data_IF_376408957243
#
_entry.id   IF_376408957243
#
_cell.length_a   1.000
_cell.length_b   1.000
_cell.length_c   1.000
_cell.angle_alpha   90.00
_cell.angle_beta   90.00
_cell.angle_gamma   90.00
#
_symmetry.space_group_name_H-M   'P 1'
#
loop_
_entity.id
_entity.type
_entity.pdbx_description
1 polymer ?
#
# COMPACT_ATOMS: atom_id res chain seq x y z
N UNK A 1 23.26 34.83 -26.41
CA UNK A 1 21.61 35.40 -26.46
C UNK A 1 21.16 34.34 -27.63
N UNK A 2 19.89 33.57 -27.45
CA UNK A 2 18.93 33.14 -27.95
C UNK A 2 17.89 33.19 -27.38
N UNK A 3 16.69 34.38 -27.36
CA UNK A 3 15.36 33.78 -26.49
C UNK A 3 14.31 33.41 -27.33
N UNK A 4 13.87 31.65 -26.61
CA UNK A 4 12.36 31.54 -27.05
C UNK A 4 11.17 31.65 -26.58
N UNK A 5 10.59 32.64 -26.84
CA UNK A 5 9.08 33.09 -26.31
C UNK A 5 8.12 32.44 -27.11
N UNK A 6 7.43 31.18 -26.12
CA UNK A 6 5.82 30.72 -26.79
C UNK A 6 5.13 30.44 -25.42
N UNK A 7 3.91 31.61 -26.00
CA UNK A 7 3.27 32.06 -26.58
C UNK A 7 2.03 31.06 -25.94
N UNK A 8 1.18 31.68 -25.30
CA UNK A 8 -0.23 31.18 -24.78
C UNK A 8 -0.86 30.02 -25.29
N UNK A 9 -1.67 29.06 -24.86
CA UNK A 9 -2.89 28.85 -24.80
C UNK A 9 -3.97 28.66 -23.79
N UNK A 10 -4.82 29.63 -23.80
CA UNK A 10 -5.48 29.86 -22.38
C UNK A 10 -7.01 29.15 -23.11
N UNK A 11 -6.93 27.77 -22.90
CA UNK A 11 -8.63 27.25 -22.87
C UNK A 11 -9.30 27.02 -22.17
N UNK A 12 -10.12 27.74 -21.92
CA UNK A 12 -11.52 28.15 -21.35
C UNK A 12 -12.42 27.08 -21.66
N UNK A 13 -12.98 25.90 -20.86
CA UNK A 13 -14.03 25.29 -20.94
C UNK A 13 -14.77 25.10 -19.86
N UNK A 14 -15.72 25.84 -19.75
CA UNK A 14 -16.86 25.76 -18.86
C UNK A 14 -17.35 24.84 -18.74
N UNK A 15 -17.74 24.16 -18.03
CA UNK A 15 -19.23 23.02 -18.12
C UNK A 15 -19.88 22.78 -16.26
N UNK A 16 -20.68 24.02 -16.65
CA UNK A 16 -21.55 24.19 -15.54
C UNK A 16 -22.65 23.19 -16.01
N UNK A 17 -22.18 21.94 -15.32
CA UNK A 17 -23.05 20.74 -15.01
C UNK A 17 -24.23 20.58 -13.32
N UNK A 18 -25.92 21.34 -13.97
CA UNK A 18 -26.70 21.45 -12.75
C UNK A 18 -27.25 19.57 -12.81
N UNK A 19 -26.97 19.57 -11.80
CA UNK A 19 -27.69 17.99 -11.37
C UNK A 19 -28.65 18.07 -10.34
N UNK A 20 -29.97 17.60 -11.36
CA UNK A 20 -31.22 17.70 -10.08
C UNK A 20 -31.25 16.94 -8.75
N UNK A 21 -31.41 17.55 -7.91
CA UNK A 21 -32.00 16.93 -6.59
C UNK A 21 -33.15 15.63 -6.89
N UNK A 22 -32.66 14.85 -6.87
CA UNK A 22 -33.31 13.36 -6.67
C UNK A 22 -34.22 12.84 -5.14
N UNK A 23 -34.63 13.36 -4.55
CA UNK A 23 -35.36 12.49 -3.24
C UNK A 23 -35.48 11.31 -3.77
N UNK A 24 -34.18 10.27 -2.84
CA UNK A 24 -35.34 9.23 -2.63
C UNK A 24 -35.31 8.52 -1.44
N UNK A 25 -36.49 8.00 -0.96
CA UNK A 25 -37.45 8.24 -0.06
C UNK A 25 -36.73 6.76 0.86
N UNK A 26 -36.83 6.60 2.26
CA UNK A 26 -36.68 5.87 2.95
C UNK A 26 -37.41 4.83 3.55
N UNK A 27 -36.88 3.73 2.88
CA UNK A 27 -37.96 2.61 3.07
C UNK A 27 -37.54 2.08 4.39
N UNK A 28 -38.76 2.35 5.43
CA UNK A 28 -38.31 1.09 6.80
C UNK A 28 -38.47 -0.26 6.69
N UNK A 29 -37.30 -1.22 6.75
CA UNK A 29 -37.36 -2.48 7.02
C UNK A 29 -37.56 -3.27 8.02
N UNK A 30 -38.50 -3.54 8.71
CA UNK A 30 -39.13 -4.34 9.80
C UNK A 30 -37.54 -5.14 10.59
N UNK A 31 -37.98 -5.00 12.00
CA UNK A 31 -37.02 -5.86 12.75
C UNK A 31 -37.83 -7.36 12.63
N UNK A 32 -37.20 -8.33 12.52
CA UNK A 32 -37.35 -9.77 12.25
C UNK A 32 -36.32 -10.02 13.02
N UNK A 33 -36.29 -10.66 14.51
CA UNK A 33 -35.69 -11.13 15.48
C UNK A 33 -35.38 -12.71 15.32
N UNK A 34 -34.32 -13.25 14.56
CA UNK A 34 -34.43 -14.40 14.39
C UNK A 34 -33.55 -15.33 15.40
N UNK A 35 -33.61 -15.38 16.48
CA UNK A 35 -32.86 -16.24 17.51
C UNK A 35 -32.67 -17.48 16.71
N UNK A 36 -31.23 -18.09 16.21
CA UNK A 36 -31.27 -19.06 15.96
C UNK A 36 -29.32 -19.04 16.78
N UNK A 37 -29.38 -19.61 17.93
CA UNK A 37 -28.16 -20.62 18.73
C UNK A 37 -27.91 -21.39 18.20
N UNK A 38 -27.02 -21.46 16.93
CA UNK A 38 -26.47 -22.62 16.50
C UNK A 38 -25.51 -22.56 17.52
N UNK A 39 -24.95 -23.90 18.29
CA UNK A 39 -24.19 -24.21 18.61
C UNK A 39 -23.06 -24.63 17.38
N UNK A 40 -21.90 -23.87 17.27
CA UNK A 40 -21.25 -24.59 16.23
C UNK A 40 -20.25 -25.45 16.37
N UNK A 41 -19.99 -26.45 15.88
CA UNK A 41 -19.18 -28.19 16.18
C UNK A 41 -17.69 -26.67 16.22
N UNK A 42 -17.26 -26.63 17.61
CA UNK A 42 -15.85 -25.49 18.24
C UNK A 42 -14.94 -27.41 16.87
N UNK A 43 -14.98 -26.66 16.05
CA UNK A 43 -13.61 -27.41 15.49
C UNK A 43 -12.44 -27.31 16.20
N UNK A 44 -11.87 -27.87 16.49
CA UNK A 44 -10.61 -28.41 17.12
C UNK A 44 -9.31 -27.78 15.86
N UNK A 45 -9.17 -26.35 16.06
CA UNK A 45 -8.07 -25.57 15.09
C UNK A 45 -6.74 -26.59 15.04
N UNK A 46 -6.50 -27.85 13.86
CA UNK A 46 -4.99 -28.23 14.13
C UNK A 46 -4.42 -27.52 13.85
N UNK A 47 -3.58 -27.37 15.14
CA UNK A 47 -2.10 -26.44 15.17
C UNK A 47 -1.05 -26.76 14.24
N UNK A 48 -1.16 -26.80 12.63
CA UNK A 48 0.65 -26.87 12.58
C UNK A 48 0.68 -27.25 11.04
N UNK A 49 -0.31 -26.44 10.07
CA UNK A 49 0.32 -26.35 8.76
C UNK A 49 0.57 -24.79 8.59
N UNK A 50 1.86 -24.65 8.43
CA UNK A 50 2.54 -23.49 8.33
C UNK A 50 2.17 -22.69 7.30
N UNK A 51 1.06 -21.77 7.43
CA UNK A 51 0.16 -21.12 6.31
C UNK A 51 1.03 -20.74 5.43
N UNK A 52 1.12 -21.06 4.27
CA UNK A 52 2.21 -20.33 3.38
C UNK A 52 1.26 -18.81 2.54
N UNK A 53 2.19 -17.69 2.07
CA UNK A 53 1.51 -17.16 1.82
C UNK A 53 0.35 -17.28 0.38
N UNK A 54 -0.55 -16.47 -0.56
CA UNK A 54 -1.11 -16.63 -0.87
C UNK A 54 -0.88 -16.67 -1.77
N UNK A 55 0.40 -15.80 -2.35
CA UNK A 55 0.94 -15.00 -3.18
C UNK A 55 2.23 -15.54 -3.15
N UNK A 56 3.15 -15.27 -4.82
CA UNK A 56 4.58 -15.12 -4.74
C UNK A 56 5.01 -14.21 -6.10
N UNK A 57 6.20 -13.41 -5.92
CA UNK A 57 6.95 -12.62 -6.41
C UNK A 57 6.40 -11.72 -7.95
N UNK A 58 6.01 -12.10 -8.49
CA UNK A 58 4.56 -10.93 -9.55
C UNK A 58 3.69 -10.91 -9.54
N UNK A 59 3.17 -12.25 -8.87
CA UNK A 59 1.87 -12.56 -8.80
C UNK A 59 1.20 -11.71 -7.47
N UNK A 60 2.13 -11.29 -6.23
CA UNK A 60 1.98 -10.21 -5.39
C UNK A 60 1.81 -8.92 -5.86
N UNK A 61 1.58 -8.48 -6.62
CA UNK A 61 2.01 -7.05 -7.61
C UNK A 61 0.91 -6.26 -7.31
N UNK A 62 0.39 -5.56 -6.22
CA UNK A 62 -0.62 -4.61 -6.08
C UNK A 62 -1.52 -5.07 -5.10
N UNK A 63 -0.97 -6.28 -4.25
CA UNK A 63 -1.99 -6.91 -3.45
C UNK A 63 -1.35 -6.72 -1.69
N UNK A 64 -2.71 -6.51 -1.34
CA UNK A 64 -2.23 -6.38 -0.07
C UNK A 64 -1.17 -6.84 0.81
N UNK A 65 -0.15 -6.78 1.46
CA UNK A 65 0.30 -7.88 2.53
C UNK A 65 -0.08 -8.29 3.60
N UNK A 66 -1.11 -7.62 4.53
CA UNK A 66 -1.63 -8.13 5.25
C UNK A 66 -2.68 -9.26 4.61
N UNK A 67 -3.52 -9.33 4.18
CA UNK A 67 -4.46 -9.87 3.17
C UNK A 67 -3.76 -11.06 2.76
N UNK A 68 -2.65 -11.09 1.76
CA UNK A 68 -2.00 -12.14 1.48
C UNK A 68 -1.26 -13.11 2.34
N UNK A 69 -1.33 -12.61 3.68
CA UNK A 69 -0.23 -13.40 4.18
C UNK A 69 1.52 -12.71 4.83
N UNK A 70 1.60 -12.29 3.89
CA UNK A 70 2.85 -11.84 3.19
C UNK A 70 3.92 -11.26 4.86
N UNK A 71 2.69 -9.96 5.54
CA UNK A 71 3.43 -9.26 6.59
C UNK A 71 4.08 -10.00 7.58
N UNK A 72 3.07 -11.25 8.19
CA UNK A 72 3.88 -12.40 9.14
C UNK A 72 5.53 -12.56 8.40
N UNK A 73 5.92 -12.25 7.01
CA UNK A 73 7.04 -13.22 6.69
C UNK A 73 8.24 -11.82 6.65
N UNK A 74 7.52 -10.39 6.63
CA UNK A 74 8.53 -9.83 6.47
C UNK A 74 9.61 -9.66 7.12
N UNK A 75 11.09 -9.56 6.67
CA UNK A 75 12.14 -9.70 7.38
C UNK A 75 12.61 -8.09 7.63
N UNK A 76 12.45 -7.91 9.09
CA UNK A 76 13.19 -7.02 9.81
C UNK A 76 14.85 -6.18 9.73
N UNK A 77 14.81 -7.53 9.19
CA UNK A 77 16.72 -7.18 8.81
C UNK A 77 16.89 -6.91 7.53
N UNK A 78 16.22 -6.80 6.35
CA UNK A 78 15.70 -6.19 5.33
C UNK A 78 15.39 -5.03 4.94
N UNK A 79 14.90 -4.39 6.39
CA UNK A 79 13.90 -2.96 6.60
C UNK A 79 15.16 -1.73 5.90
N UNK A 80 14.44 -1.05 5.51
CA UNK A 80 14.86 0.40 5.15
C UNK A 80 14.29 1.33 5.97
N UNK A 81 14.60 2.07 6.46
CA UNK A 81 13.58 2.74 7.67
C UNK A 81 14.75 4.08 7.25
N UNK A 82 13.95 5.37 7.10
CA UNK A 82 14.25 6.56 7.25
C UNK A 82 13.13 7.54 7.68
N UNK A 83 13.55 8.40 8.73
CA UNK A 83 12.55 9.46 9.15
C UNK A 83 12.70 10.65 8.44
N UNK A 84 11.49 11.38 8.37
CA UNK A 84 11.26 12.50 7.68
C UNK A 84 10.37 12.99 8.53
N UNK A 85 10.97 13.99 8.84
CA UNK A 85 10.47 14.85 10.58
C UNK A 85 9.54 14.07 11.82
N UNK A 86 8.44 14.22 11.46
CA UNK A 86 7.44 13.24 12.40
C UNK A 86 7.43 11.88 11.26
N UNK A 87 7.41 12.21 10.21
CA UNK A 87 6.79 10.27 9.29
C UNK A 87 7.79 9.40 9.34
N UNK A 88 8.04 8.34 9.82
CA UNK A 88 9.19 7.11 9.47
C UNK A 88 8.23 6.35 8.39
N UNK A 89 8.93 6.49 7.47
CA UNK A 89 8.49 5.47 6.21
C UNK A 89 9.91 4.05 6.17
N UNK A 90 9.33 2.72 6.16
CA UNK A 90 9.89 1.58 5.77
C UNK A 90 9.99 0.59 4.77
N UNK A 91 10.92 0.63 4.13
CA UNK A 91 10.43 -0.65 3.37
C UNK A 91 10.78 -2.07 3.85
N UNK A 92 9.75 -2.96 3.59
CA UNK A 92 9.94 -3.99 3.78
C UNK A 92 10.09 -5.16 2.72
N UNK A 93 10.97 -6.27 3.06
CA UNK A 93 10.90 -7.87 2.01
C UNK A 93 10.13 -8.74 2.33
N UNK A 94 10.19 -9.72 2.02
CA UNK A 94 9.46 -10.87 2.47
C UNK A 94 10.39 -12.27 1.58
N UNK A 95 11.06 -13.31 1.61
CA UNK A 95 11.42 -14.10 0.98
C UNK A 95 10.43 -14.62 0.66
N UNK A 96 9.58 -14.90 1.49
CA UNK A 96 8.44 -16.43 1.28
C UNK A 96 7.54 -15.87 0.37
N UNK A 97 7.30 -14.48 0.10
CA UNK A 97 6.23 -13.70 -0.44
C UNK A 97 7.34 -13.35 -1.94
N UNK A 98 8.78 -13.07 -2.14
CA UNK A 98 9.28 -12.18 -2.93
C UNK A 98 8.62 -11.36 -3.74
N UNK A 99 8.28 -10.24 -2.88
CA UNK A 99 8.05 -9.23 -2.73
C UNK A 99 8.21 -7.88 -1.46
N UNK A 100 8.19 -6.80 -2.16
CA UNK A 100 8.32 -5.58 -1.08
C UNK A 100 6.92 -4.57 -1.22
N UNK A 101 6.86 -3.92 -0.08
CA UNK A 101 5.87 -2.88 0.28
C UNK A 101 6.33 -1.89 1.13
N UNK A 102 5.86 -0.75 0.93
CA UNK A 102 6.11 0.09 2.02
C UNK A 102 5.41 0.32 3.11
N UNK A 103 6.03 0.93 4.26
CA UNK A 103 5.26 0.99 5.98
C UNK A 103 5.41 2.27 6.35
N UNK A 104 4.27 3.40 6.69
CA UNK A 104 4.44 4.53 6.94
C UNK A 104 3.10 4.81 8.01
N UNK A 105 3.93 5.72 8.97
CA UNK A 105 2.87 6.28 9.57
C UNK A 105 2.28 8.15 9.31
N UNK A 106 2.56 8.07 7.52
CA UNK A 106 2.46 8.76 7.16
C UNK A 106 0.98 9.67 7.53
N UNK A 107 0.55 11.04 7.48
CA UNK A 107 -1.03 11.56 7.79
C UNK A 107 -1.73 10.82 6.55
N UNK A 108 -3.15 10.93 7.16
CA UNK A 108 -4.36 10.85 6.31
C UNK A 108 -4.56 11.56 4.69
N UNK A 109 -4.82 10.60 3.75
CA UNK A 109 -5.05 11.17 2.20
C UNK A 109 -3.44 11.36 1.77
N UNK A 110 -2.35 10.91 2.75
CA UNK A 110 -1.10 10.55 1.87
C UNK A 110 -1.07 9.58 1.43
N UNK A 111 -0.78 9.07 0.23
CA UNK A 111 -0.29 8.37 -0.86
C UNK A 111 1.54 7.45 -0.37
N UNK A 112 1.25 6.21 -0.23
CA UNK A 112 2.55 5.15 0.32
C UNK A 112 2.39 4.50 -1.14
N UNK A 113 3.91 3.99 -1.00
CA UNK A 113 3.93 3.08 -2.29
C UNK A 113 5.47 2.84 -2.45
N UNK A 114 6.28 1.71 -3.35
CA UNK A 114 6.95 1.42 -3.54
C UNK A 114 7.60 1.85 -5.16
N UNK A 115 8.66 2.26 -5.17
CA UNK A 115 9.36 2.87 -6.14
C UNK A 115 10.40 1.96 -6.82
N UNK A 116 11.12 1.89 -8.09
CA UNK A 116 12.04 0.86 -9.01
C UNK A 116 13.18 2.11 -9.00
N UNK A 117 14.01 1.79 -9.42
CA UNK A 117 15.77 2.63 -9.94
C UNK A 117 14.97 3.99 -11.02
N UNK A 118 13.98 2.72 -12.33
CA UNK A 118 13.73 3.70 -13.23
C UNK A 118 12.79 4.74 -12.78
N UNK A 119 12.13 4.74 -12.07
CA UNK A 119 10.60 5.62 -11.03
C UNK A 119 9.49 5.18 -11.53
N UNK A 120 9.32 3.76 -11.74
CA UNK A 120 8.36 3.08 -11.88
C UNK A 120 7.60 2.82 -10.83
N UNK A 121 6.53 2.81 -10.30
CA UNK A 121 5.61 3.02 -9.20
C UNK A 121 4.68 1.50 -8.74
N UNK A 122 4.53 1.02 -7.86
CA UNK A 122 3.72 -0.32 -7.55
C UNK A 122 3.65 -0.21 -5.96
N UNK A 123 1.77 -1.08 -5.99
CA UNK A 123 1.67 -0.78 -4.67
C UNK A 123 1.39 0.15 -3.84
N UNK A 124 0.72 1.16 -4.70
CA UNK A 124 0.33 2.44 -4.09
C UNK A 124 -1.07 2.69 -3.36
N UNK A 125 -1.23 2.88 -2.33
CA UNK A 125 -2.08 2.85 -1.15
C UNK A 125 -2.13 4.19 -0.55
N UNK A 126 -3.52 4.86 -0.68
CA UNK A 126 -3.97 6.13 -0.16
C UNK A 126 -4.41 5.79 1.59
N UNK A 127 -3.38 6.68 2.49
CA UNK A 127 -3.98 6.64 4.06
C UNK A 127 -5.47 6.83 4.16
N UNK A 128 -6.21 5.97 4.66
CA UNK A 128 -7.98 6.37 5.02
C UNK A 128 -7.99 6.43 6.81
N UNK A 129 -9.04 7.34 6.90
CA UNK A 129 -8.97 7.42 8.37
C UNK A 129 -9.53 6.10 8.78
N UNK A 130 -8.47 5.11 9.40
CA UNK A 130 -8.92 3.63 10.03
C UNK A 130 -8.84 3.51 11.09
N UNK A 131 -7.86 4.51 12.21
CA UNK A 131 -8.11 4.41 13.90
C UNK A 131 -6.47 3.70 13.99
N UNK A 132 -5.53 3.30 13.02
CA UNK A 132 -4.04 2.59 13.05
C UNK A 132 -3.33 3.73 12.58
N UNK A 133 -2.05 3.65 13.05
CA UNK A 133 -1.24 4.86 13.45
C UNK A 133 -0.25 4.34 12.65
N UNK A 134 -0.09 3.35 11.91
CA UNK A 134 0.79 3.07 10.67
C UNK A 134 0.20 1.90 10.08
N UNK A 135 0.54 2.29 8.73
CA UNK A 135 -0.64 1.71 7.22
C UNK A 135 0.67 0.94 6.48
N UNK A 136 0.10 -0.20 5.59
CA UNK A 136 0.49 -0.63 4.51
C UNK A 136 0.50 -0.50 3.37
N UNK A 137 1.60 -0.39 2.00
CA UNK A 137 1.27 0.20 0.99
C UNK A 137 0.92 -1.72 0.41
N UNK A 138 0.57 -1.13 -0.55
CA UNK A 138 0.12 -2.68 -1.23
C UNK A 138 1.19 -3.28 -1.91
N UNK A 139 1.74 -4.72 -2.20
CA UNK A 139 3.33 -4.73 -2.31
C UNK A 139 3.37 -4.62 -4.00
N UNK A 140 5.29 -4.62 -4.05
CA UNK A 140 5.86 -4.55 -5.31
C UNK A 140 7.03 -5.55 -5.09
N UNK A 141 7.49 -5.49 -7.01
CA UNK A 141 8.14 -7.20 -7.39
C UNK A 141 9.39 -7.18 -6.45
N UNK A 142 9.85 -7.93 -6.64
CA UNK A 142 11.44 -8.10 -5.80
C UNK A 142 11.62 -7.51 -4.32
N UNK A 143 13.27 -7.06 -4.36
CA UNK A 143 14.04 -6.65 -3.48
C UNK A 143 14.36 -4.90 -3.69
N UNK A 144 14.44 -4.90 -5.19
CA UNK A 144 14.83 -3.19 -5.87
C UNK A 144 14.10 -2.60 -5.70
N UNK A 145 13.65 -2.19 -4.44
CA UNK A 145 12.51 -0.94 -4.60
C UNK A 145 13.68 -0.35 -3.50
N UNK A 146 12.87 1.36 -3.64
CA UNK A 146 12.78 2.40 -2.27
C UNK A 146 10.87 2.51 -2.07
N UNK A 147 10.83 2.95 -0.69
CA UNK A 147 9.36 2.91 0.29
C UNK A 147 9.51 4.39 0.02
N UNK A 148 8.18 5.16 -0.47
CA UNK A 148 8.07 6.15 -0.57
C UNK A 148 6.81 6.80 -0.02
N UNK A 149 6.59 7.66 0.45
CA UNK A 149 5.43 8.49 0.53
C UNK A 149 5.08 10.19 0.23
N UNK A 150 3.88 10.53 -0.25
CA UNK A 150 3.36 11.66 -0.79
C UNK A 150 2.37 12.68 0.13
N UNK A 151 2.69 13.18 1.04
CA UNK A 151 1.30 14.11 1.41
C UNK A 151 0.63 15.09 0.36
N UNK A 152 -0.37 15.02 0.67
CA UNK A 152 -1.20 16.48 -0.22
C UNK A 152 -0.24 17.37 -0.47
N UNK A 153 -0.27 17.92 -1.97
CA UNK A 153 0.62 19.11 -2.37
C UNK A 153 2.00 19.31 -2.25
N UNK A 154 2.38 17.81 -1.82
CA UNK A 154 4.44 17.84 -1.45
C UNK A 154 4.59 17.25 -2.20
N UNK A 155 6.08 17.14 -2.74
CA UNK A 155 6.86 16.28 -3.30
C UNK A 155 7.09 15.09 -2.50
N UNK A 156 7.15 13.57 -3.27
CA UNK A 156 7.66 12.70 -2.70
C UNK A 156 8.35 12.51 -2.16
N UNK A 157 8.69 11.72 -0.59
CA UNK A 157 9.80 11.68 0.30
C UNK A 157 9.52 10.07 -0.19
N UNK A 158 11.20 9.92 0.32
CA UNK A 158 11.97 7.71 0.05
C UNK A 158 12.51 7.81 0.91
N UNK A 159 12.89 6.43 1.23
CA UNK A 159 13.73 5.53 1.47
C UNK A 159 15.31 5.68 0.68
N UNK A 160 16.52 5.62 0.46
CA UNK A 160 17.44 4.74 -0.75
C UNK A 160 16.78 3.79 -1.16
N UNK A 161 17.15 3.41 -2.50
CA UNK A 161 16.89 2.31 -2.84
C UNK A 161 17.99 1.00 -1.77
N UNK A 162 17.20 0.22 -1.92
CA UNK A 162 17.45 -1.02 -1.30
C UNK A 162 18.83 -1.20 -1.69
N UNK A 163 20.10 -1.55 -1.24
CA UNK A 163 21.35 -1.84 -1.80
C UNK A 163 20.70 -4.03 -1.79
N UNK A 164 20.99 -4.05 -2.37
CA UNK A 164 20.99 -5.69 -2.64
C UNK A 164 21.73 -5.85 -1.78
N UNK A 165 21.49 -6.68 -0.32
CA UNK A 165 22.32 -7.41 0.36
C UNK A 165 22.65 -8.67 -0.74
N UNK A 166 24.20 -8.77 -1.13
CA UNK A 166 24.50 -9.93 -1.86
C UNK A 166 24.75 -10.20 -0.61
N UNK A 167 24.38 -10.93 0.17
CA UNK A 167 25.48 -11.73 0.77
C UNK A 167 25.97 -12.58 0.18
N UNK A 168 27.34 -12.49 -0.28
CA UNK A 168 27.93 -13.13 -1.39
C UNK A 168 27.55 -14.56 -1.53
N UNK A 169 27.50 -15.14 -2.37
CA UNK A 169 27.05 -16.32 -2.83
C UNK A 169 28.81 -17.06 -2.80
N UNK A 170 29.76 -16.19 -2.50
CA UNK A 170 30.87 -16.80 -2.21
C UNK A 170 31.03 -17.88 -0.93
N UNK A 171 30.44 -19.30 -0.63
CA UNK A 171 31.22 -20.59 -0.04
C UNK A 171 31.54 -21.56 -1.11
N UNK A 172 32.33 -21.20 -1.71
CA UNK A 172 32.67 -22.48 -2.41
C UNK A 172 33.72 -23.41 -1.56
#
# INVERSE_FOLDING_TARGET
MKTYRGLFALLSLTCLAVIPLGCTQVASVDDTEINQSQEQPKAELSSSEKESPRCKGKACIDLDPVYYGCHKYGDRNIQIVQQFQDVEIQLWYSIKCQASWAYSNAPISSVIYTEDAQGQKYGQYTITRDGYYGHYGNMGPGKKLKACFKMPNQEPKCTKLNPVITKSENST
#
